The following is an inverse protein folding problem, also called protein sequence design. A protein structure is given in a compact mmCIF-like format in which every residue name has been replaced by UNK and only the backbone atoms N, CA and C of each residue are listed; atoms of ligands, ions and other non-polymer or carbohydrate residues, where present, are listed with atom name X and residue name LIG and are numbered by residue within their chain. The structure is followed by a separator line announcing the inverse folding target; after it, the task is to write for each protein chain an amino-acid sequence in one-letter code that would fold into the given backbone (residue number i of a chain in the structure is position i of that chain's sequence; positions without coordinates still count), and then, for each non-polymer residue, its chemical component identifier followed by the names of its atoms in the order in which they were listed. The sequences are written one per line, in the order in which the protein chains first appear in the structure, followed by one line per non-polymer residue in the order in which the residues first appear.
data_IF_487828275375
#
_entry.id   IF_487828275375
#
_cell.length_a   1.000
_cell.length_b   1.000
_cell.length_c   1.000
_cell.angle_alpha   90.00
_cell.angle_beta   90.00
_cell.angle_gamma   90.00
#
_symmetry.space_group_name_H-M   'P 1'
#
loop_
_entity.id
_entity.type
_entity.pdbx_description
1 polymer ?
#
# COMPACT_ATOMS: atom_id res chain seq x y z
N UNK A 1 9.00 7.50 -0.85
CA UNK A 1 7.87 6.33 -1.32
C UNK A 1 8.35 5.46 -2.57
N UNK A 2 8.55 4.33 -3.15
CA UNK A 2 8.92 3.66 -3.68
C UNK A 2 8.64 2.33 -3.61
N UNK A 3 9.39 1.56 -4.70
CA UNK A 3 8.68 0.33 -4.67
C UNK A 3 7.21 -0.20 -5.17
N UNK A 4 6.56 0.40 -5.92
CA UNK A 4 5.36 0.24 -6.56
C UNK A 4 4.03 0.37 -5.79
N UNK A 5 3.98 0.67 -4.56
CA UNK A 5 3.21 1.28 -3.21
C UNK A 5 2.94 2.86 -3.52
N UNK A 6 1.69 3.33 -3.42
CA UNK A 6 1.45 4.62 -4.09
C UNK A 6 0.28 4.44 -2.04
N UNK A 7 0.09 5.86 -1.64
CA UNK A 7 -0.32 6.24 -0.70
C UNK A 7 -1.50 7.63 -0.86
N UNK A 8 -2.56 7.16 -0.82
CA UNK A 8 -3.67 7.70 -0.65
C UNK A 8 -3.85 8.50 0.58
N UNK A 9 -4.04 10.06 0.61
CA UNK A 9 -3.91 10.52 2.23
C UNK A 9 -5.17 11.22 2.35
N UNK A 10 -6.51 11.13 3.26
CA UNK A 10 -7.31 11.47 3.60
C UNK A 10 -7.42 12.40 4.58
N UNK A 11 -7.59 13.57 3.89
CA UNK A 11 -7.70 15.23 4.92
C UNK A 11 -8.90 15.04 5.89
N UNK A 12 -8.71 14.47 6.71
CA UNK A 12 -9.73 13.97 7.83
C UNK A 12 -8.94 13.54 9.34
N UNK A 13 -9.87 14.13 10.56
CA UNK A 13 -9.01 13.64 11.99
C UNK A 13 -7.74 13.98 12.15
N UNK A 14 -7.01 12.56 12.49
CA UNK A 14 -5.86 12.44 12.63
C UNK A 14 -4.64 12.46 11.19
N UNK A 15 -5.45 12.62 10.14
CA UNK A 15 -5.01 12.68 8.55
C UNK A 15 -4.45 10.85 8.37
N UNK A 16 -5.42 10.18 8.05
CA UNK A 16 -5.68 8.75 7.40
C UNK A 16 -5.10 8.22 6.09
N UNK A 17 -4.17 7.73 5.68
CA UNK A 17 -3.05 6.87 4.90
C UNK A 17 -3.80 5.57 5.07
N UNK A 18 -3.69 5.57 3.37
CA UNK A 18 -4.46 4.31 2.94
C UNK A 18 -2.79 3.47 1.90
N UNK A 19 -2.67 2.34 2.17
CA UNK A 19 -2.14 2.16 0.96
C UNK A 19 -2.08 1.41 -0.23
N UNK A 20 -1.63 1.43 -1.39
CA UNK A 20 -2.28 0.75 -2.50
C UNK A 20 -1.10 0.34 -3.36
N UNK A 21 -1.39 -0.61 -4.20
CA UNK A 21 -0.61 -0.81 -5.40
C UNK A 21 -1.35 -0.57 -6.86
N UNK A 22 -0.90 -0.80 -8.11
CA UNK A 22 -1.77 0.12 -9.23
C UNK A 22 -1.29 -1.06 -10.28
N UNK A 23 -1.79 -1.49 -11.03
CA UNK A 23 -1.67 -2.74 -11.79
C UNK A 23 -2.37 -2.59 -13.59
N UNK A 24 -1.48 -1.84 -14.06
CA UNK A 24 -2.64 -0.87 -15.77
C UNK A 24 -3.77 -0.12 -14.70
N UNK A 25 -4.67 -0.35 -14.79
CA UNK A 25 -6.40 0.24 -14.08
C UNK A 25 -6.73 -0.54 -12.85
N UNK A 26 -6.37 -1.44 -12.71
CA UNK A 26 -6.06 -2.20 -11.43
C UNK A 26 -5.94 -1.77 -10.10
N UNK A 27 -6.54 -1.57 -9.19
CA UNK A 27 -6.21 -0.86 -7.54
C UNK A 27 -5.93 -2.11 -7.00
N UNK A 28 -5.02 -2.36 -6.60
CA UNK A 28 -4.61 -2.79 -5.27
C UNK A 28 -4.70 -2.29 -3.51
N UNK A 29 -5.47 -2.92 -2.96
CA UNK A 29 -5.74 -2.51 -1.66
C UNK A 29 -5.15 -3.37 -0.79
N UNK A 30 -3.90 -2.58 -0.37
CA UNK A 30 -2.74 -3.64 0.45
C UNK A 30 -3.23 -3.88 1.85
N UNK A 31 -4.39 -3.79 2.04
CA UNK A 31 -5.39 -4.11 3.91
C UNK A 31 -4.31 -3.50 5.00
N UNK A 32 -4.02 -2.16 4.49
CA UNK A 32 -3.20 -1.18 5.63
C UNK A 32 -3.28 -0.21 5.53
N UNK A 33 -3.39 0.74 6.38
CA UNK A 33 -3.73 2.28 6.57
C UNK A 33 -3.64 2.45 8.43
N UNK A 34 -3.36 3.71 8.17
CA UNK A 34 -3.02 4.27 9.92
C UNK A 34 -3.03 5.84 9.65
N UNK A 35 -2.92 6.54 10.63
CA UNK A 35 -2.65 8.11 10.27
C UNK A 35 -1.23 8.18 10.43
N UNK A 36 -1.04 9.45 10.50
CA UNK A 36 0.33 10.25 10.51
C UNK A 36 1.35 9.57 11.56
N UNK A 37 1.18 9.02 12.81
CA UNK A 37 1.66 8.69 13.74
C UNK A 37 2.22 7.53 13.43
N UNK A 38 1.52 6.47 12.62
CA UNK A 38 1.98 5.01 12.06
C UNK A 38 2.82 5.04 10.77
N UNK A 39 2.56 6.32 10.33
CA UNK A 39 3.14 6.14 8.63
C UNK A 39 4.49 5.25 8.20
N UNK A 40 5.20 5.49 8.94
CA UNK A 40 6.96 4.73 8.45
C UNK A 40 6.55 3.20 8.58
N UNK A 41 5.69 2.68 9.49
CA UNK A 41 5.37 1.17 9.84
C UNK A 41 4.27 0.79 8.78
N UNK A 42 3.53 1.57 8.32
CA UNK A 42 2.60 0.98 7.30
C UNK A 42 3.33 1.30 6.17
N UNK A 43 4.03 2.04 5.81
CA UNK A 43 4.69 2.30 4.51
C UNK A 43 5.19 0.70 4.07
N UNK A 44 6.81 0.53 5.55
CA UNK A 44 7.27 -0.85 5.31
C UNK A 44 6.27 -1.90 5.00
N UNK A 45 4.95 -2.20 5.94
CA UNK A 45 4.09 -3.61 5.66
C UNK A 45 3.48 -3.30 3.86
N UNK A 46 3.32 -1.84 4.04
CA UNK A 46 2.53 -2.02 2.56
C UNK A 46 3.79 -2.31 1.44
N UNK A 47 4.95 -1.95 1.70
CA UNK A 47 5.85 -2.43 0.35
C UNK A 47 5.91 -4.46 0.53
N UNK A 48 6.05 -4.90 1.81
CA UNK A 48 6.03 -6.25 2.16
C UNK A 48 5.02 -6.90 1.33
N UNK A 49 3.57 -6.45 1.49
CA UNK A 49 2.21 -6.72 0.86
C UNK A 49 2.56 -6.88 -0.14
N UNK A 50 2.82 -5.78 -0.96
CA UNK A 50 2.91 -5.48 -2.33
C UNK A 50 3.89 -6.81 -3.05
N UNK A 51 5.52 -7.14 -2.66
CA UNK A 51 6.54 -7.80 -2.76
C UNK A 51 5.24 -9.30 -2.88
N UNK A 52 4.79 -9.67 -1.63
CA UNK A 52 4.31 -11.01 -1.28
C UNK A 52 2.84 -11.22 -2.73
N UNK A 53 2.01 -10.35 -2.77
CA UNK A 53 1.24 -9.83 -4.03
C UNK A 53 2.19 -10.30 -5.66
N UNK A 54 3.25 -9.47 -5.54
CA UNK A 54 3.77 -10.09 -7.09
C UNK A 54 4.29 -11.37 -7.21
N UNK A 55 5.17 -11.69 -5.79
CA UNK A 55 5.61 -13.53 -5.64
C UNK A 55 4.29 -14.15 -6.50
N UNK A 56 3.26 -13.90 -5.87
CA UNK A 56 2.16 -14.96 -6.35
C UNK A 56 1.46 -14.63 -7.33
N UNK A 57 1.49 -13.73 -8.01
CA UNK A 57 1.38 -13.13 -9.54
C UNK A 57 2.47 -14.38 -10.44
N UNK A 58 3.42 -13.77 -10.09
CA UNK A 58 4.77 -14.28 -11.22
C UNK A 58 4.37 -16.03 -11.24
N UNK A 59 3.76 -16.53 -9.82
CA UNK A 59 4.06 -18.16 -9.68
C UNK A 59 2.39 -18.52 -10.22
N UNK A 60 1.12 -17.18 -10.57
CA UNK A 60 0.36 -18.00 -11.32
C UNK A 60 0.03 -17.49 -13.02
N UNK A 61 1.39 -17.46 -13.87
CA UNK A 61 1.60 -17.57 -14.87
C UNK A 61 2.33 -18.59 -15.15
#
# INVERSE_FOLDING_TARGET
MGEGVCELKIDYGTGYRVYFGQIGSMVVLLLCGGDKSTQDRDIRLAKEYWKDYAKRESSNE
#
